data_IF_047165551349
#
_entry.id   IF_047165551349
#
_cell.length_a   1.000
_cell.length_b   1.000
_cell.length_c   1.000
_cell.angle_alpha   90.00
_cell.angle_beta   90.00
_cell.angle_gamma   90.00
#
_symmetry.space_group_name_H-M   'P 1'
#
loop_
_entity.id
_entity.type
_entity.pdbx_description
1 polymer ?
#
# COMPACT_ATOMS: atom_id res chain seq x y z
N UNK A 1 -24.74 2.90 -11.56
CA UNK A 1 -23.61 2.30 -10.52
C UNK A 1 -22.22 1.59 -10.83
N UNK A 2 -20.99 2.24 -10.33
CA UNK A 2 -20.08 2.00 -10.20
C UNK A 2 -19.32 0.41 -10.25
N UNK A 3 -19.57 -0.28 -11.03
CA UNK A 3 -18.68 -1.36 -10.11
C UNK A 3 -16.85 -1.46 -10.31
N UNK A 4 -16.27 -1.00 -9.76
CA UNK A 4 -14.79 -1.20 -9.84
C UNK A 4 -14.30 -2.40 -10.72
N UNK A 5 -13.42 -1.89 -11.35
CA UNK A 5 -12.82 -3.51 -12.51
C UNK A 5 -12.24 -4.32 -11.26
N UNK A 6 -11.88 -5.54 -11.43
CA UNK A 6 -10.72 -6.49 -10.52
C UNK A 6 -9.66 -5.56 -9.94
N UNK A 7 -9.12 -5.05 -10.99
CA UNK A 7 -7.92 -4.51 -10.24
C UNK A 7 -7.79 -3.29 -9.99
N UNK A 8 -9.03 -2.38 -10.04
CA UNK A 8 -9.59 -0.96 -9.13
C UNK A 8 -9.58 -1.58 -7.82
N UNK A 9 -10.47 -2.35 -7.97
CA UNK A 9 -11.44 -3.39 -6.55
C UNK A 9 -10.19 -3.76 -5.58
N UNK A 10 -8.59 -4.34 -6.13
CA UNK A 10 -7.42 -4.59 -5.81
C UNK A 10 -7.03 -3.47 -4.62
N UNK A 11 -6.87 -2.49 -5.66
CA UNK A 11 -6.19 -1.43 -5.67
C UNK A 11 -6.66 -0.64 -4.47
N UNK A 12 -7.96 -0.22 -4.53
CA UNK A 12 -8.76 0.38 -3.44
C UNK A 12 -9.01 -0.53 -2.00
N UNK A 13 -8.78 -1.63 -2.00
CA UNK A 13 -8.81 -2.79 -0.95
C UNK A 13 -7.13 -2.54 -0.40
N UNK A 14 -6.45 -2.54 -0.89
CA UNK A 14 -4.91 -2.18 -0.26
C UNK A 14 -4.63 -0.77 -0.38
N UNK A 15 -5.13 -0.01 -0.68
CA UNK A 15 -5.09 1.84 -0.01
C UNK A 15 -5.34 1.61 1.28
N UNK A 16 -7.03 0.82 1.19
CA UNK A 16 -7.38 1.29 2.59
C UNK A 16 -6.90 0.45 3.61
N UNK A 17 -6.43 -1.05 2.77
CA UNK A 17 -5.52 -1.35 3.99
C UNK A 17 -4.30 -0.94 4.85
N UNK A 18 -3.94 -0.03 4.01
CA UNK A 18 -2.64 0.61 4.34
C UNK A 18 -3.13 1.84 5.47
N UNK A 19 -4.08 2.48 5.07
CA UNK A 19 -4.78 3.51 5.99
C UNK A 19 -5.07 2.85 7.29
N UNK A 20 -6.04 1.57 7.54
CA UNK A 20 -6.63 1.26 8.51
C UNK A 20 -6.04 -0.13 9.16
N UNK A 21 -5.17 -0.68 8.32
CA UNK A 21 -4.12 -1.74 8.85
C UNK A 21 -4.68 -3.06 9.28
N UNK A 22 -6.42 -3.00 9.19
CA UNK A 22 -7.19 -4.35 9.39
C UNK A 22 -8.40 -4.08 8.85
N UNK A 23 -9.41 -5.13 8.09
CA UNK A 23 -10.21 -5.21 7.68
C UNK A 23 -11.00 -6.16 7.49
N UNK A 24 -12.09 -6.03 7.76
CA UNK A 24 -13.14 -7.70 7.69
C UNK A 24 -13.57 -8.06 6.20
N UNK A 25 -13.53 -8.91 6.03
CA UNK A 25 -14.07 -9.25 4.60
C UNK A 25 -15.14 -8.87 4.30
N UNK A 26 -16.38 -9.05 5.59
CA UNK A 26 -17.23 -8.65 5.41
C UNK A 26 -17.77 -7.15 4.72
N UNK A 27 -17.08 -6.33 5.48
CA UNK A 27 -16.87 -4.80 5.59
C UNK A 27 -16.74 -4.68 3.56
N UNK A 28 -15.62 -5.38 3.37
CA UNK A 28 -15.27 -4.90 2.06
C UNK A 28 -16.01 -5.72 1.48
N UNK A 29 -17.04 -6.51 1.10
CA UNK A 29 -17.82 -7.45 0.27
C UNK A 29 -18.60 -6.03 0.23
N UNK A 30 -18.90 -5.16 1.62
CA UNK A 30 -20.72 -4.70 1.52
C UNK A 30 -20.25 -3.25 0.71
N UNK A 31 -18.82 -2.92 1.04
CA UNK A 31 -18.29 -1.68 0.37
C UNK A 31 -18.40 -1.71 -1.48
N UNK A 32 -17.43 -2.81 -1.56
CA UNK A 32 -17.57 -2.81 -3.39
C UNK A 32 -19.20 -3.69 -3.64
N UNK A 33 -19.86 -3.62 -3.11
CA UNK A 33 -20.89 -3.97 -4.25
C UNK A 33 -20.88 -5.75 -4.08
N UNK A 34 -19.67 -6.50 -3.60
CA UNK A 34 -19.77 -8.49 -4.39
C UNK A 34 -19.80 -8.93 -2.85
N UNK A 35 -19.40 -10.34 -3.56
CA UNK A 35 -19.85 -11.12 -2.10
C UNK A 35 -18.07 -11.07 -1.72
N UNK A 36 -18.14 -11.71 -0.27
CA UNK A 36 -17.38 -12.26 0.13
C UNK A 36 -16.44 -13.10 -0.46
N UNK A 37 -16.55 -14.36 -1.32
CA UNK A 37 -16.10 -15.08 -2.43
C UNK A 37 -14.97 -14.20 -3.24
N UNK A 38 -15.70 -13.11 -3.72
CA UNK A 38 -14.71 -11.88 -4.69
C UNK A 38 -13.83 -11.51 -3.60
N UNK A 39 -14.01 -10.88 -2.44
CA UNK A 39 -12.96 -10.35 -1.91
C UNK A 39 -11.73 -11.30 -1.37
N UNK A 40 -13.05 -12.80 -0.82
CA UNK A 40 -11.43 -13.65 -0.92
C UNK A 40 -10.28 -13.60 -1.61
N UNK A 41 -10.79 -14.26 -3.25
CA UNK A 41 -10.27 -14.08 -4.36
C UNK A 41 -9.25 -12.89 -4.24
N UNK A 42 -9.60 -11.32 -4.51
CA UNK A 42 -8.78 -10.38 -4.35
C UNK A 42 -7.82 -10.40 -3.04
N UNK A 43 -8.38 -10.51 -1.98
CA UNK A 43 -7.27 -10.79 -1.20
C UNK A 43 -5.70 -12.06 -1.47
N UNK A 44 -6.26 -12.61 -2.05
CA UNK A 44 -5.60 -13.86 -2.44
C UNK A 44 -4.31 -13.17 -3.43
N UNK A 45 -4.86 -12.56 -4.87
CA UNK A 45 -3.88 -11.73 -5.75
C UNK A 45 -3.10 -11.15 -4.60
N UNK A 46 -3.75 -10.16 -3.88
CA UNK A 46 -2.69 -8.98 -3.06
C UNK A 46 -1.85 -9.74 -2.30
N UNK A 47 -1.73 -11.08 -1.92
CA UNK A 47 -0.75 -11.57 -0.98
C UNK A 47 0.51 -11.85 -1.98
N UNK A 48 -0.09 -12.22 -3.14
CA UNK A 48 1.45 -12.17 -4.13
C UNK A 48 2.17 -11.37 -4.25
N UNK A 49 1.75 -10.15 -3.58
CA UNK A 49 2.47 -8.76 -3.83
C UNK A 49 2.69 -8.08 -2.38
N UNK A 50 2.06 -8.70 -1.61
CA UNK A 50 1.92 -7.65 -0.25
C UNK A 50 1.94 -8.65 0.73
N UNK A 51 2.31 -8.60 2.11
CA UNK A 51 2.67 -9.36 2.97
C UNK A 51 1.03 -8.74 3.92
N UNK A 52 0.20 -9.86 3.11
CA UNK A 52 -0.91 -9.79 4.00
C UNK A 52 -1.18 -10.87 4.85
N UNK A 53 -1.84 -10.56 5.87
CA UNK A 53 -1.97 -11.84 6.90
C UNK A 53 -3.72 -12.02 6.70
N UNK A 54 -4.05 -12.98 6.88
CA UNK A 54 -5.41 -13.69 7.07
C UNK A 54 -6.03 -13.83 8.81
N UNK A 55 -6.80 -13.01 9.04
CA UNK A 55 -6.94 -12.95 10.52
C UNK A 55 -8.62 -13.78 10.82
N UNK A 56 -8.64 -15.23 11.76
CA UNK A 56 -9.86 -16.06 11.70
C UNK A 56 -10.38 -15.41 12.53
N UNK A 57 -11.42 -15.27 12.72
CA UNK A 57 -12.34 -14.52 14.36
C UNK A 57 -14.00 -15.04 13.78
N UNK A 58 -14.61 -14.68 14.69
CA UNK A 58 -15.99 -15.24 14.93
C UNK A 58 -17.06 -14.78 14.01
N UNK A 59 -17.02 -13.62 13.50
CA UNK A 59 -17.41 -12.69 12.24
C UNK A 59 -16.82 -12.88 10.95
N UNK A 60 -16.77 -14.16 10.45
CA UNK A 60 -16.01 -14.38 8.95
C UNK A 60 -14.88 -13.90 8.63
N UNK A 61 -13.55 -13.55 10.02
CA UNK A 61 -12.22 -13.04 9.24
C UNK A 61 -12.07 -12.40 9.01
N UNK A 62 -10.75 -11.83 9.00
CA UNK A 62 -9.98 -10.58 8.23
C UNK A 62 -9.27 -10.25 7.64
N UNK A 63 -8.41 -9.26 7.25
CA UNK A 63 -7.14 -9.73 6.46
C UNK A 63 -6.49 -8.51 7.46
N UNK A 64 -5.17 -8.38 7.40
CA UNK A 64 -4.49 -7.14 7.52
C UNK A 64 -3.06 -7.12 7.32
N UNK A 65 -1.99 -6.03 7.21
CA UNK A 65 -1.14 -6.04 6.95
C UNK A 65 -0.03 -6.41 8.09
N UNK A 66 1.28 -7.39 7.64
CA UNK A 66 2.02 -7.89 8.74
C UNK A 66 2.94 -6.41 9.14
N UNK A 67 2.95 -6.46 10.62
CA UNK A 67 3.11 -5.67 11.21
C UNK A 67 4.75 -5.17 11.02
N UNK A 68 5.32 -5.67 10.41
CA UNK A 68 6.80 -5.38 10.14
C UNK A 68 7.18 -4.79 8.47
N UNK A 69 5.62 -4.96 8.41
CA UNK A 69 5.37 -4.24 6.55
C UNK A 69 5.00 -2.63 6.97
N UNK A 70 5.99 -1.92 6.69
CA UNK A 70 6.06 -0.22 6.48
C UNK A 70 5.85 0.14 4.81
N UNK A 71 4.33 0.19 4.35
CA UNK A 71 4.42 0.93 3.26
C UNK A 71 4.66 1.72 2.96
N UNK A 72 5.73 2.27 1.90
CA UNK A 72 6.23 3.73 1.67
C UNK A 72 5.80 4.88 2.28
N UNK A 73 5.80 4.78 3.88
CA UNK A 73 5.07 5.84 4.26
C UNK A 73 6.52 6.31 5.06
N UNK A 74 7.63 5.94 5.07
CA UNK A 74 8.86 5.86 5.54
C UNK A 74 9.45 7.34 4.64
N UNK A 75 8.98 8.76 5.19
CA UNK A 75 9.74 9.81 4.19
C UNK A 75 10.91 9.83 4.74
N UNK A 76 11.84 10.42 4.35
CA UNK A 76 13.33 10.21 4.37
C UNK A 76 13.08 11.51 6.09
N UNK A 77 14.04 10.92 6.70
CA UNK A 77 14.32 11.83 7.73
C UNK A 77 14.76 13.13 7.66
N UNK A 78 14.94 14.09 7.95
CA UNK A 78 15.75 15.76 8.02
C UNK A 78 16.96 15.60 7.33
N UNK A 79 17.72 14.28 8.40
CA UNK A 79 19.31 14.24 7.90
C UNK A 79 19.65 13.31 6.11
N UNK A 80 18.37 12.33 6.06
CA UNK A 80 18.47 11.93 4.59
C UNK A 80 18.59 13.18 3.88
N UNK A 81 17.49 13.69 4.39
CA UNK A 81 16.66 14.60 3.29
C UNK A 81 18.16 15.59 3.02
N UNK A 82 19.36 15.96 3.56
CA UNK A 82 19.88 16.70 4.34
C UNK A 82 21.52 16.32 3.46
N UNK A 83 21.54 14.96 3.67
CA UNK A 83 22.39 14.10 2.54
C UNK A 83 22.29 14.31 1.18
N UNK A 84 21.19 13.82 0.79
CA UNK A 84 20.87 13.62 -0.66
C UNK A 84 20.66 14.53 -1.50
N UNK A 85 20.50 16.26 -0.61
CA UNK A 85 20.36 17.42 -1.46
C UNK A 85 21.76 17.57 -1.45
N UNK A 86 22.73 17.41 -0.77
CA UNK A 86 24.25 17.73 -0.35
C UNK A 86 25.42 17.13 -1.63
N UNK A 87 24.01 15.93 -2.00
CA UNK A 87 24.45 14.97 -3.10
C UNK A 87 24.85 15.73 -4.07
N UNK A 88 23.53 16.14 -4.90
CA UNK A 88 22.69 16.47 -5.49
C UNK A 88 23.71 17.58 -6.53
N UNK A 89 24.40 18.44 -6.08
CA UNK A 89 25.21 19.24 -6.88
C UNK A 89 26.69 18.35 -7.50
N UNK A 90 26.82 17.19 -6.69
CA UNK A 90 27.87 16.76 -7.57
C UNK A 90 27.39 15.47 -8.48
N UNK A 91 25.78 15.63 -8.94
CA UNK A 91 25.70 14.60 -10.03
C UNK A 91 24.99 15.58 -11.02
N UNK A 92 25.00 14.41 -12.22
CA UNK A 92 24.98 15.14 -13.13
C UNK A 92 23.88 14.03 -14.04
N UNK A 93 23.25 14.61 -15.30
CA UNK A 93 22.17 13.79 -15.78
C UNK A 93 21.22 13.58 -14.94
N UNK A 94 21.07 11.80 -15.91
CA UNK A 94 20.30 10.80 -15.50
C UNK A 94 20.48 10.93 -13.79
N UNK A 95 21.58 10.67 -13.33
CA UNK A 95 21.80 10.73 -11.86
C UNK A 95 21.16 11.69 -10.85
N UNK A 96 21.28 12.87 -11.46
CA UNK A 96 20.42 13.83 -10.52
C UNK A 96 18.95 13.87 -10.79
N UNK A 97 18.04 13.56 -12.17
CA UNK A 97 17.05 13.46 -12.12
C UNK A 97 16.42 12.17 -10.97
N UNK A 98 16.92 11.06 -10.95
CA UNK A 98 16.96 9.93 -10.07
C UNK A 98 16.96 10.55 -8.76
N UNK A 99 18.06 11.24 -8.58
CA UNK A 99 18.10 11.80 -7.12
C UNK A 99 16.65 12.81 -6.66
N UNK A 100 16.61 13.83 -7.42
CA UNK A 100 15.49 14.61 -7.12
C UNK A 100 14.14 13.66 -7.75
N UNK A 101 14.01 12.86 -7.93
CA UNK A 101 12.74 12.27 -8.05
C UNK A 101 12.52 11.23 -6.53
N UNK A 102 13.34 10.70 -5.81
CA UNK A 102 13.80 10.29 -4.38
C UNK A 102 13.32 11.25 -3.68
N UNK A 103 14.02 12.53 -3.76
CA UNK A 103 13.44 13.48 -2.79
C UNK A 103 12.40 13.98 -3.17
N UNK A 104 11.73 14.03 -3.86
CA UNK A 104 10.28 14.53 -3.53
C UNK A 104 8.88 13.32 -3.61
N UNK A 105 9.51 12.21 -3.95
CA UNK A 105 9.14 11.45 -3.45
C UNK A 105 9.10 10.70 -1.73
N UNK A 106 9.78 10.36 -1.11
CA UNK A 106 10.49 10.29 0.02
C UNK A 106 10.16 11.56 1.09
N UNK A 107 10.66 12.63 0.66
CA UNK A 107 10.95 13.67 1.73
C UNK A 107 9.62 14.37 1.80
N UNK A 108 8.59 14.11 1.48
CA UNK A 108 7.03 14.57 1.82
C UNK A 108 6.98 15.08 3.24
#
# INVERSE_FOLDING_TARGET
MNKLRPTERREAIYTELRAKRHLTIGYLAEKYGVNERTIRRDIEELTLVYPIETVCGRYGGGVKLSDWYQPMRSTLNPKQVALLKKMAPSMEGEDLVVLNSIISQFAG
#
